data_IF_754165197976
#
_entry.id   IF_754165197976
#
_cell.length_a   1.000
_cell.length_b   1.000
_cell.length_c   1.000
_cell.angle_alpha   90.00
_cell.angle_beta   90.00
_cell.angle_gamma   90.00
#
_symmetry.space_group_name_H-M   'P 1'
#
loop_
_entity.id
_entity.type
_entity.pdbx_description
1 polymer ?
#
# COMPACT_ATOMS: atom_id res chain seq x y z
N UNK A 1 -1.30 25.13 -10.90
CA UNK A 1 -1.18 24.02 -10.55
C UNK A 1 -0.22 22.88 -11.40
N UNK A 2 1.02 23.00 -11.73
CA UNK A 2 1.88 22.06 -13.09
C UNK A 2 0.90 20.45 -12.77
N UNK A 3 1.10 19.62 -13.76
CA UNK A 3 0.58 18.21 -13.78
C UNK A 3 1.37 17.78 -13.10
N UNK A 4 2.97 18.10 -12.63
CA UNK A 4 3.68 17.64 -11.77
C UNK A 4 3.53 17.78 -10.29
N UNK A 5 3.10 18.95 -9.63
CA UNK A 5 2.64 18.92 -8.49
C UNK A 5 1.22 18.41 -8.00
N UNK A 6 0.19 18.10 -9.50
CA UNK A 6 -0.61 17.17 -8.83
C UNK A 6 -0.55 15.79 -9.05
N UNK A 7 0.94 15.30 -9.46
CA UNK A 7 1.02 13.97 -9.33
C UNK A 7 2.07 13.41 -8.12
N UNK A 8 3.30 14.27 -7.93
CA UNK A 8 3.87 14.48 -6.94
C UNK A 8 2.96 14.40 -5.58
N UNK A 9 1.95 15.46 -5.72
CA UNK A 9 0.98 15.32 -4.41
C UNK A 9 -0.24 13.63 -4.05
N UNK A 10 -0.61 13.08 -5.44
CA UNK A 10 -0.55 11.62 -5.63
C UNK A 10 0.18 10.92 -5.08
N UNK A 11 1.48 10.82 -4.85
CA UNK A 11 2.48 9.94 -5.11
C UNK A 11 2.65 9.97 -3.55
N UNK A 12 2.74 11.40 -2.79
CA UNK A 12 2.79 12.04 -1.57
C UNK A 12 1.76 10.65 -0.43
N UNK A 13 0.74 11.35 -0.78
CA UNK A 13 -0.73 10.43 -0.41
C UNK A 13 -0.60 9.13 -0.39
N UNK A 14 -0.11 8.53 -1.76
CA UNK A 14 -0.05 6.86 -1.37
C UNK A 14 0.91 6.71 -0.86
N UNK A 15 2.33 7.02 -0.37
CA UNK A 15 3.51 6.90 0.41
C UNK A 15 2.55 6.43 2.13
N UNK A 16 1.86 8.06 2.17
CA UNK A 16 0.80 7.92 3.15
C UNK A 16 -0.07 6.96 3.96
N UNK A 17 -0.68 6.56 2.67
CA UNK A 17 -1.48 5.32 2.80
C UNK A 17 -1.19 3.98 2.73
N UNK A 18 0.61 3.66 2.20
CA UNK A 18 1.05 2.68 2.63
C UNK A 18 1.84 2.33 3.67
N UNK A 19 2.05 3.64 4.67
CA UNK A 19 2.53 3.49 5.61
C UNK A 19 1.32 3.13 7.01
N UNK A 20 0.38 3.44 6.68
CA UNK A 20 -1.16 2.86 7.73
C UNK A 20 -1.24 1.69 6.84
N UNK A 21 -1.08 1.21 6.06
CA UNK A 21 -1.70 -0.33 5.24
C UNK A 21 -0.42 -1.11 5.66
N UNK A 22 0.88 -0.86 6.08
CA UNK A 22 1.43 -1.77 6.48
C UNK A 22 1.35 -2.04 8.32
N UNK A 23 0.60 -0.44 9.08
CA UNK A 23 0.42 -0.98 10.38
C UNK A 23 -0.81 -1.88 10.51
N UNK A 24 -1.92 -1.95 9.22
CA UNK A 24 -2.71 -2.88 9.35
C UNK A 24 -2.44 -4.52 9.23
N UNK A 25 -0.34 -4.70 8.41
CA UNK A 25 -0.53 -6.17 8.28
C UNK A 25 0.21 -5.81 9.69
N UNK A 26 0.92 -5.48 10.27
CA UNK A 26 1.51 -5.99 11.46
C UNK A 26 0.35 -5.84 12.89
N UNK A 27 0.03 -5.43 13.06
CA UNK A 27 -0.93 -5.47 14.01
C UNK A 27 -1.94 -6.96 14.03
N UNK A 28 -1.34 -7.73 15.16
CA UNK A 28 -1.97 -8.85 15.65
C UNK A 28 -3.41 -9.58 15.72
N UNK A 29 -4.19 -8.37 16.08
CA UNK A 29 -5.35 -7.88 16.03
C UNK A 29 -6.28 -6.85 15.58
N UNK A 30 -6.57 -6.53 14.61
CA UNK A 30 -7.74 -5.59 14.36
C UNK A 30 -9.19 -5.07 15.17
N UNK A 31 -9.23 -4.19 15.08
CA UNK A 31 -10.58 -4.09 16.10
C UNK A 31 -11.47 -3.79 14.76
N UNK A 32 -12.99 -3.86 14.84
CA UNK A 32 -14.11 -3.99 13.76
C UNK A 32 -13.93 -2.58 13.42
N UNK A 33 -13.74 -1.65 13.87
CA UNK A 33 -13.42 0.07 13.20
C UNK A 33 -12.15 0.22 12.77
N UNK A 34 -11.12 -0.51 13.40
CA UNK A 34 -9.92 -0.34 12.55
C UNK A 34 -9.47 -0.93 11.39
N UNK A 35 -10.62 -2.52 11.21
CA UNK A 35 -10.95 -2.87 10.16
C UNK A 35 -11.05 -2.26 8.74
N UNK A 36 -12.78 -1.42 8.81
CA UNK A 36 -13.29 -0.61 8.16
C UNK A 36 -12.57 0.56 7.70
N UNK A 37 -12.11 1.18 8.82
CA UNK A 37 -10.76 2.21 8.13
C UNK A 37 -9.66 1.53 7.50
N UNK A 38 -9.06 0.17 7.30
CA UNK A 38 -8.07 0.03 6.51
C UNK A 38 -8.92 -0.33 4.65
N UNK A 39 -10.01 -0.70 5.50
CA UNK A 39 -10.93 -1.19 4.02
C UNK A 39 -11.06 0.07 2.98
N UNK A 40 -10.94 1.41 3.66
CA UNK A 40 -11.59 2.61 3.04
C UNK A 40 -10.13 3.11 2.73
N UNK A 41 -8.73 2.91 3.42
CA UNK A 41 -7.35 3.24 3.17
C UNK A 41 -6.97 2.76 1.63
N UNK A 42 -7.36 1.27 2.05
CA UNK A 42 -6.88 0.34 0.81
C UNK A 42 -7.58 0.59 -0.39
N UNK A 43 -8.84 1.04 -0.18
CA UNK A 43 -9.47 1.34 -1.66
C UNK A 43 -8.90 2.73 -2.32
N UNK A 44 -8.92 3.64 -1.84
CA UNK A 44 -8.14 4.57 -1.63
C UNK A 44 -6.93 4.86 -2.15
N UNK A 45 -5.69 3.72 -1.32
CA UNK A 45 -4.73 3.33 -2.07
C UNK A 45 -4.82 2.72 -3.73
N UNK A 46 -5.49 1.91 -3.70
CA UNK A 46 -5.51 1.37 -4.94
C UNK A 46 -5.89 2.03 -6.36
N UNK A 47 -6.99 3.08 -5.52
CA UNK A 47 -7.25 4.47 -7.01
C UNK A 47 -5.97 5.11 -7.21
N UNK A 48 -5.38 5.66 -5.80
CA UNK A 48 -4.25 6.37 -6.56
C UNK A 48 -3.13 5.79 -7.06
N UNK A 49 -2.75 4.28 -6.88
CA UNK A 49 -1.78 3.13 -7.44
C UNK A 49 -2.27 3.07 -9.00
N UNK A 50 -3.67 3.36 -9.25
CA UNK A 50 -3.75 2.94 -10.38
C UNK A 50 -3.47 4.62 -11.71
N UNK A 51 -3.89 5.72 -10.77
CA UNK A 51 -3.93 6.38 -11.17
C UNK A 51 -2.35 7.57 -10.95
N UNK A 52 -1.69 7.04 -10.78
CA UNK A 52 0.08 7.56 -9.82
C UNK A 52 1.07 7.12 -11.26
N UNK A 53 1.90 7.93 -12.04
CA UNK A 53 2.51 7.69 -12.91
C UNK A 53 4.19 6.77 -12.36
N UNK A 54 3.82 5.76 -12.58
CA UNK A 54 5.74 5.03 -12.29
C UNK A 54 6.68 5.54 -12.27
N UNK A 55 7.00 6.06 -13.29
CA UNK A 55 8.02 7.31 -13.52
C UNK A 55 8.76 8.26 -12.63
N UNK A 56 7.41 8.74 -11.74
CA UNK A 56 7.63 9.86 -10.80
C UNK A 56 7.41 9.10 -9.59
N UNK A 57 7.16 7.55 -9.37
CA UNK A 57 7.03 6.88 -8.25
C UNK A 57 8.40 6.36 -7.85
N UNK A 58 9.61 6.13 -8.64
CA UNK A 58 10.87 5.98 -8.43
C UNK A 58 11.09 4.28 -8.86
N UNK A 59 9.89 3.99 -10.53
CA UNK A 59 10.14 3.46 -10.80
C UNK A 59 9.28 2.25 -10.69
N UNK A 60 9.51 1.35 -11.76
CA UNK A 60 8.17 -0.28 -11.81
C UNK A 60 8.47 -0.94 -10.71
N UNK A 61 9.76 -1.12 -10.45
CA UNK A 61 10.22 -2.00 -8.97
C UNK A 61 9.21 -1.27 -7.81
N UNK A 62 9.11 -0.39 -7.89
CA UNK A 62 8.26 0.09 -6.27
C UNK A 62 6.64 0.16 -6.96
N UNK A 63 6.68 -0.10 -8.19
CA UNK A 63 5.11 -0.07 -8.42
C UNK A 63 4.78 -1.34 -8.08
N UNK A 64 5.45 -2.54 -8.73
CA UNK A 64 5.05 -3.69 -8.41
C UNK A 64 5.03 -4.05 -6.76
N UNK A 65 6.28 -3.43 -5.68
CA UNK A 65 6.25 -3.52 -4.22
C UNK A 65 4.51 -3.12 -3.61
N UNK A 66 4.70 -2.09 -4.24
CA UNK A 66 3.43 -1.10 -3.50
C UNK A 66 1.80 -2.67 -3.97
N UNK A 67 1.67 -2.74 -5.27
CA UNK A 67 0.74 -4.29 -5.46
C UNK A 67 0.71 -5.04 -4.83
N UNK A 68 2.06 -5.79 -4.34
CA UNK A 68 1.77 -6.46 -3.64
C UNK A 68 1.82 -6.29 -2.10
N UNK A 69 1.95 -4.88 -1.74
CA UNK A 69 1.38 -4.34 -0.56
C UNK A 69 0.15 -4.48 -0.30
N UNK A 70 -0.59 -3.99 -1.47
CA UNK A 70 -2.15 -4.00 -1.72
C UNK A 70 -2.78 -5.51 -1.48
N UNK A 71 -2.20 -6.19 -2.14
CA UNK A 71 -2.87 -7.89 -2.58
C UNK A 71 -2.95 -8.38 -0.76
N UNK A 72 -1.55 -7.93 -0.10
CA UNK A 72 -1.22 -8.43 1.18
C UNK A 72 -2.31 -8.01 2.05
N UNK A 73 -2.13 -7.09 1.82
CA UNK A 73 -3.26 -6.21 2.97
C UNK A 73 -4.91 -6.60 3.04
N UNK A 74 -5.09 -6.58 1.54
CA UNK A 74 -6.82 -7.46 1.34
C UNK A 74 -6.52 -8.79 1.60
N UNK A 75 -5.88 -9.49 1.81
CA UNK A 75 -5.56 -10.88 2.13
C UNK A 75 -6.19 -11.22 3.67
N UNK A 76 -5.13 -9.83 3.97
CA UNK A 76 -5.37 -9.93 6.06
C UNK A 76 -6.94 -9.49 6.31
N UNK A 77 -7.05 -8.36 5.51
CA UNK A 77 -8.77 -7.67 5.93
C UNK A 77 -9.46 -8.83 5.46
N UNK A 78 -9.56 -10.11 4.48
CA UNK A 78 -10.47 -10.73 4.18
C UNK A 78 -9.99 -11.95 5.15
N UNK A 79 -9.74 -11.92 5.80
CA UNK A 79 -9.17 -13.53 6.60
C UNK A 79 -8.83 -14.37 6.05
N UNK A 80 -7.87 -14.05 4.80
CA UNK A 80 -7.61 -15.57 4.11
C UNK A 80 -5.98 -15.38 4.22
N UNK A 81 -5.46 -15.10 5.38
CA UNK A 81 -4.13 -15.00 5.45
C UNK A 81 -3.40 -15.19 7.05
N UNK A 82 -2.63 -16.17 7.45
CA UNK A 82 -1.41 -15.68 8.27
C UNK A 82 -0.65 -14.98 7.63
N UNK A 83 -0.17 -14.13 8.11
CA UNK A 83 0.56 -13.06 6.71
C UNK A 83 2.23 -13.75 7.18
N UNK A 84 2.52 -14.29 5.94
CA UNK A 84 4.02 -14.70 6.07
C UNK A 84 4.81 -13.67 5.10
N UNK A 85 5.28 -13.43 6.14
CA UNK A 85 6.51 -12.48 5.98
C UNK A 85 7.07 -11.55 4.84
N UNK A 86 6.09 -10.74 4.32
CA UNK A 86 6.66 -9.73 3.60
C UNK A 86 7.96 -8.94 3.58
N UNK A 87 8.52 -8.83 4.68
CA UNK A 87 9.81 -8.63 5.65
C UNK A 87 10.86 -9.01 5.07
N UNK A 88 10.81 -10.02 4.33
CA UNK A 88 12.16 -10.88 4.17
C UNK A 88 12.39 -11.21 2.69
N UNK A 89 11.57 -10.74 2.31
CA UNK A 89 11.90 -10.41 0.49
C UNK A 89 12.38 -9.42 0.03
N UNK A 90 12.41 -8.00 0.69
CA UNK A 90 12.80 -6.29 0.25
C UNK A 90 14.36 -6.64 0.44
N UNK A 91 14.58 -7.40 1.49
CA UNK A 91 16.29 -6.81 2.21
C UNK A 91 17.34 -8.52 1.24
N UNK A 92 16.65 -8.94 0.20
CA UNK A 92 17.75 -10.01 -0.53
C UNK A 92 17.33 -9.69 -1.96
N UNK A 93 17.21 -8.95 -2.31
CA UNK A 93 18.08 -8.61 -4.11
C UNK A 93 19.44 -8.04 -4.03
N UNK A 94 20.22 -8.82 -4.24
CA UNK A 94 22.41 -7.76 -3.87
C UNK A 94 22.17 -6.67 -5.23
#
# INVERSE_FOLDING_TARGET
MSNTDSALAKVQNLYMLQAQLWNVLDAKNLSPNAREEAKKNLKEFSSLLRAADWRVMGGEDVYSALKEVQTEVARKLNGRGTISGVRGKVAQRH
#
